data_IF_646197777759
#
_entry.id   IF_646197777759
#
_cell.length_a   1.000
_cell.length_b   1.000
_cell.length_c   1.000
_cell.angle_alpha   90.00
_cell.angle_beta   90.00
_cell.angle_gamma   90.00
#
_symmetry.space_group_name_H-M   'P 1'
#
loop_
_entity.id
_entity.type
_entity.pdbx_description
1 polymer ?
#
# COMPACT_ATOMS: atom_id res chain seq x y z
N UNK A 1 12.76 -0.04 9.31
CA UNK A 1 12.02 -0.45 7.98
C UNK A 1 12.71 -1.51 7.31
N UNK A 2 13.69 -1.34 7.13
CA UNK A 2 14.93 -2.79 6.12
C UNK A 2 14.53 -3.93 7.56
N UNK A 3 14.42 -3.82 8.75
CA UNK A 3 14.01 -5.54 9.20
C UNK A 3 12.67 -5.46 9.29
N UNK A 4 11.60 -5.35 9.33
CA UNK A 4 10.11 -5.13 9.47
C UNK A 4 10.01 -5.79 7.80
N UNK A 5 10.94 -5.14 6.95
CA UNK A 5 10.56 -5.53 5.20
C UNK A 5 11.09 -7.05 5.59
N UNK A 6 12.36 -7.39 5.66
CA UNK A 6 13.12 -8.19 5.88
C UNK A 6 12.34 -9.49 6.27
N UNK A 7 11.66 -9.02 7.63
CA UNK A 7 10.67 -9.82 8.41
C UNK A 7 9.54 -10.59 8.02
N UNK A 8 8.69 -9.79 7.01
CA UNK A 8 7.77 -10.17 6.17
C UNK A 8 8.32 -11.25 5.34
N UNK A 9 9.23 -11.30 4.32
CA UNK A 9 9.73 -11.47 3.29
C UNK A 9 9.87 -13.09 4.09
N UNK A 10 10.71 -13.26 5.26
CA UNK A 10 11.20 -14.24 5.81
C UNK A 10 9.91 -15.34 6.22
N UNK A 11 8.99 -14.47 6.54
CA UNK A 11 7.51 -14.82 7.45
C UNK A 11 6.43 -15.40 6.34
N UNK A 12 5.95 -14.84 5.26
CA UNK A 12 5.27 -15.02 4.56
C UNK A 12 5.52 -15.23 2.68
N UNK A 13 6.86 -14.91 2.23
CA UNK A 13 7.50 -14.92 0.78
C UNK A 13 7.10 -13.84 0.02
N UNK A 14 6.24 -12.89 0.87
CA UNK A 14 6.19 -11.58 0.11
C UNK A 14 6.41 -10.44 1.48
N UNK A 15 6.36 -8.89 0.81
CA UNK A 15 6.37 -7.76 1.62
C UNK A 15 6.83 -6.85 1.08
N UNK A 16 7.50 -5.98 1.04
CA UNK A 16 7.91 -4.56 0.63
C UNK A 16 9.11 -5.00 -0.43
N UNK A 17 8.49 -4.43 -1.45
CA UNK A 17 9.85 -4.63 -2.04
C UNK A 17 10.58 -3.13 -2.41
N UNK A 18 11.84 -3.02 -2.59
CA UNK A 18 12.37 -1.69 -2.82
C UNK A 18 12.04 -1.18 -4.46
N UNK A 19 12.01 -0.16 -4.76
CA UNK A 19 11.99 0.65 -6.17
C UNK A 19 13.02 1.39 -6.48
N UNK A 20 13.43 1.41 -7.89
CA UNK A 20 14.51 1.45 -8.07
C UNK A 20 14.35 2.62 -9.42
N UNK A 21 14.88 3.63 -9.79
CA UNK A 21 14.90 4.26 -11.13
C UNK A 21 16.37 3.32 -12.13
N UNK A 22 15.27 3.15 -13.02
CA UNK A 22 15.82 2.70 -14.18
C UNK A 22 16.68 3.17 -14.99
N UNK A 23 17.41 4.28 -14.75
CA UNK A 23 18.16 5.14 -15.62
C UNK A 23 19.65 5.22 -14.77
N UNK A 24 19.51 4.96 -13.50
CA UNK A 24 20.67 5.03 -12.92
C UNK A 24 20.61 4.10 -11.26
N UNK A 25 19.79 3.40 -11.31
CA UNK A 25 19.60 2.58 -10.72
C UNK A 25 19.19 3.14 -8.97
N UNK A 26 19.18 4.45 -9.34
CA UNK A 26 18.86 5.63 -7.90
C UNK A 26 17.42 4.78 -6.85
N UNK A 27 17.61 4.72 -5.40
CA UNK A 27 16.53 4.07 -4.63
C UNK A 27 15.57 5.15 -4.71
N UNK A 28 14.49 5.11 -4.76
CA UNK A 28 13.12 5.59 -5.38
C UNK A 28 12.37 5.51 -3.91
N UNK A 29 12.03 4.66 -3.29
CA UNK A 29 11.47 4.28 -1.97
C UNK A 29 10.86 2.42 -2.25
N UNK A 30 9.71 2.47 -1.56
CA UNK A 30 9.13 0.88 -1.13
C UNK A 30 7.40 1.19 -1.43
N UNK A 31 7.56 -0.33 -2.40
CA UNK A 31 5.79 -0.65 -2.26
C UNK A 31 5.72 -2.16 -2.57
N UNK A 32 4.69 -2.27 -2.01
CA UNK A 32 4.41 -3.82 -1.49
C UNK A 32 3.26 -4.06 -0.19
N UNK A 33 3.30 -5.37 0.12
CA UNK A 33 2.36 -5.91 1.21
C UNK A 33 2.30 -6.31 2.46
N UNK A 34 1.68 -5.78 3.19
CA UNK A 34 1.74 -5.88 4.84
C UNK A 34 0.56 -6.52 4.74
N UNK A 35 0.54 -7.44 5.72
CA UNK A 35 -0.47 -8.18 7.27
C UNK A 35 -0.47 -7.16 8.01
N UNK A 36 -2.15 -7.13 8.20
CA UNK A 36 -2.76 -6.16 9.21
C UNK A 36 -3.69 -7.16 9.72
N UNK A 37 -3.71 -6.26 11.11
CA UNK A 37 -4.45 -7.23 11.91
C UNK A 37 -5.33 -6.12 13.37
N UNK A 38 -5.23 -4.77 13.08
CA UNK A 38 -5.53 -4.05 14.00
C UNK A 38 -7.54 -4.21 13.75
N UNK A 39 -7.93 -3.69 14.88
CA UNK A 39 -9.13 -3.30 14.97
C UNK A 39 -10.10 -2.92 14.14
N UNK A 40 -9.79 -3.44 13.39
CA UNK A 40 -11.41 -3.38 12.20
C UNK A 40 -12.48 -4.36 11.71
N UNK A 41 -13.49 -4.59 11.06
CA UNK A 41 -14.36 -5.06 10.86
C UNK A 41 -13.43 -6.19 9.20
N UNK A 42 -12.43 -5.18 8.33
CA UNK A 42 -12.20 -6.01 7.06
C UNK A 42 -10.88 -6.76 7.74
N UNK A 43 -10.40 -6.62 8.89
CA UNK A 43 -9.74 -7.56 9.41
C UNK A 43 -9.37 -9.01 10.24
N UNK A 44 -8.76 -9.74 9.93
CA UNK A 44 -7.07 -9.48 9.29
C UNK A 44 -7.10 -9.62 7.87
N UNK A 45 -6.35 -9.24 7.21
CA UNK A 45 -6.21 -8.55 6.14
C UNK A 45 -4.74 -8.19 5.51
N UNK A 46 -4.60 -8.15 3.68
CA UNK A 46 -3.39 -7.85 3.44
C UNK A 46 -3.60 -6.45 2.30
N UNK A 47 -2.75 -5.57 3.14
CA UNK A 47 -2.62 -3.73 2.03
C UNK A 47 -1.97 -4.03 1.31
N UNK A 48 -2.11 -2.88 0.66
CA UNK A 48 -0.55 -2.96 -0.82
C UNK A 48 -0.42 -1.33 0.02
N UNK A 49 0.64 -0.95 0.55
CA UNK A 49 1.25 0.51 0.60
C UNK A 49 2.41 0.75 -0.10
N UNK A 50 2.83 2.04 -0.56
CA UNK A 50 3.68 2.83 -1.37
C UNK A 50 4.28 3.75 -0.39
N UNK A 51 5.58 4.33 -0.50
CA UNK A 51 6.28 5.12 0.10
C UNK A 51 7.39 5.75 -0.88
N UNK A 52 7.50 7.08 -1.03
CA UNK A 52 8.34 6.93 -2.52
C UNK A 52 9.29 8.32 -1.58
N UNK A 53 10.28 8.38 -1.76
CA UNK A 53 11.46 9.27 -1.61
C UNK A 53 10.41 10.90 -2.07
N UNK A 54 10.16 12.19 -1.61
CA UNK A 54 9.95 13.40 -1.87
C UNK A 54 9.81 13.98 -3.13
N UNK A 55 11.36 13.60 -3.32
CA UNK A 55 11.80 14.13 -4.87
C UNK A 55 11.20 13.11 -5.93
N UNK A 56 10.52 12.13 -5.91
CA UNK A 56 10.19 11.60 -6.65
C UNK A 56 8.67 10.92 -6.64
N UNK A 57 7.78 12.15 -5.50
CA UNK A 57 6.70 12.88 -6.20
C UNK A 57 5.98 12.91 -7.53
N UNK A 58 5.18 12.69 -7.40
CA UNK A 58 4.17 13.64 -8.99
C UNK A 58 5.26 12.78 -10.10
N UNK A 59 5.34 11.91 -11.07
CA UNK A 59 6.26 10.96 -11.89
C UNK A 59 5.66 9.74 -12.22
N UNK A 60 4.61 9.41 -11.59
CA UNK A 60 4.07 8.37 -11.63
C UNK A 60 4.52 6.84 -11.10
N UNK A 61 5.95 6.94 -10.58
CA UNK A 61 6.49 5.75 -10.14
C UNK A 61 5.10 5.12 -9.09
N UNK A 62 4.79 5.45 -8.13
CA UNK A 62 3.97 4.73 -7.44
C UNK A 62 3.19 4.36 -8.01
N UNK A 63 2.01 4.64 -9.19
CA UNK A 63 1.09 4.13 -9.82
C UNK A 63 2.00 2.84 -10.62
N UNK A 64 3.13 3.10 -11.15
CA UNK A 64 3.92 1.51 -11.79
C UNK A 64 4.19 0.78 -11.01
N UNK A 65 4.75 1.32 -10.12
CA UNK A 65 5.27 0.40 -9.43
C UNK A 65 4.53 -0.52 -8.33
N UNK A 66 3.13 -0.23 -8.15
CA UNK A 66 1.95 -0.18 -7.33
C UNK A 66 1.48 -1.42 -8.45
N UNK A 67 0.88 -0.72 -9.28
CA UNK A 67 0.40 -1.81 -10.42
C UNK A 67 1.29 -3.15 -10.69
N UNK A 68 2.42 -3.20 -10.78
CA UNK A 68 3.57 -3.97 -11.00
C UNK A 68 3.35 -4.67 -9.80
N UNK A 69 3.46 -4.69 -8.39
CA UNK A 69 2.74 -5.32 -7.31
C UNK A 69 1.55 -6.09 -7.51
N UNK A 70 0.59 -5.69 -8.05
CA UNK A 70 -0.98 -6.25 -8.31
C UNK A 70 -0.67 -7.63 -9.11
N UNK A 71 -0.12 -7.03 -10.27
CA UNK A 71 0.28 -8.12 -11.14
C UNK A 71 0.59 -9.29 -10.74
N UNK A 72 1.51 -8.87 -10.35
CA UNK A 72 2.77 -10.06 -9.59
C UNK A 72 1.90 -10.95 -8.79
N UNK A 73 1.18 -10.38 -7.96
CA UNK A 73 0.55 -10.86 -6.77
C UNK A 73 -1.05 -11.76 -7.22
N UNK A 74 -1.55 -11.10 -8.38
CA UNK A 74 -2.09 -11.87 -9.15
C UNK A 74 -1.66 -13.47 -9.51
N UNK A 75 -1.01 -13.60 -10.10
CA UNK A 75 -0.03 -14.65 -10.58
C UNK A 75 0.80 -15.46 -9.56
N UNK A 76 1.36 -14.85 -8.73
CA UNK A 76 2.28 -15.65 -8.35
C UNK A 76 2.14 -15.81 -6.43
N UNK A 77 1.38 -14.95 -6.00
CA UNK A 77 0.92 -15.24 -4.40
C UNK A 77 -0.42 -15.31 -4.23
N UNK A 78 -0.50 -16.09 -2.51
CA UNK A 78 -1.32 -16.98 -2.50
C UNK A 78 -2.93 -16.24 -1.72
N UNK A 79 -3.14 -15.03 -1.69
CA UNK A 79 -3.80 -13.96 -1.79
C UNK A 79 -5.01 -13.57 -2.83
N UNK A 80 -5.71 -13.52 -2.97
CA UNK A 80 -7.28 -13.31 -3.60
C UNK A 80 -7.77 -11.45 -3.41
N UNK A 81 -7.16 -11.42 -2.40
CA UNK A 81 -8.06 -9.88 -1.94
C UNK A 81 -6.79 -9.08 -1.46
N UNK A 82 -6.89 -7.41 -1.90
CA UNK A 82 -6.05 -6.56 -1.33
C UNK A 82 -6.34 -5.29 -1.41
N UNK A 83 -5.98 -4.64 0.40
CA UNK A 83 -6.93 -3.54 0.73
C UNK A 83 -5.84 -2.50 0.62
N UNK A 84 -5.98 -1.24 0.37
CA UNK A 84 -5.50 0.21 0.23
C UNK A 84 -6.18 1.09 1.24
N UNK A 85 -5.21 1.69 2.34
CA UNK A 85 -6.17 2.75 3.15
C UNK A 85 -4.68 4.09 2.95
N UNK A 86 -5.77 5.29 3.45
CA UNK A 86 -4.71 6.35 3.90
C UNK A 86 -5.87 7.45 4.48
N UNK A 87 -5.00 7.93 5.25
CA UNK A 87 -5.74 9.30 6.02
C UNK A 87 -6.73 10.39 4.76
N UNK A 88 -7.98 10.76 4.85
CA UNK A 88 -8.52 11.34 3.90
C UNK A 88 -8.25 12.90 3.54
N UNK A 89 -7.40 13.61 4.17
CA UNK A 89 -6.62 14.59 2.79
C UNK A 89 -5.58 13.98 2.42
N UNK A 90 -5.00 12.92 2.28
CA UNK A 90 -4.32 12.41 1.40
C UNK A 90 -4.74 11.55 -0.17
N UNK A 91 -5.11 12.79 -0.82
CA UNK A 91 -5.31 12.68 -2.10
C UNK A 91 -4.61 11.92 -2.87
N UNK A 92 -3.08 12.48 -3.15
CA UNK A 92 -2.19 12.01 -3.97
C UNK A 92 -2.25 10.75 -4.12
N UNK A 93 -2.27 9.60 -2.64
CA UNK A 93 -2.40 8.14 -2.53
C UNK A 93 -3.59 7.73 -3.17
N UNK A 94 -4.42 8.48 -2.53
CA UNK A 94 -6.18 7.94 -3.52
C UNK A 94 -6.22 8.06 -5.06
N UNK A 95 -5.39 9.31 -5.67
CA UNK A 95 -5.13 8.99 -6.98
C UNK A 95 -4.27 7.77 -7.45
N UNK A 96 -3.34 7.55 -6.59
CA UNK A 96 -2.99 6.13 -6.91
C UNK A 96 -3.70 5.05 -6.77
N UNK A 97 -4.51 4.51 -5.67
CA UNK A 97 -5.25 3.82 -5.48
C UNK A 97 -6.27 3.50 -6.79
N UNK A 98 -6.87 4.66 -7.37
CA UNK A 98 -7.80 5.01 -8.51
C UNK A 98 -7.03 4.06 -10.12
N UNK A 99 -5.90 4.82 -9.92
CA UNK A 99 -4.82 4.29 -10.96
C UNK A 99 -5.03 3.16 -11.25
N UNK A 100 -4.73 2.60 -10.15
CA UNK A 100 -4.11 1.18 -10.15
C UNK A 100 -5.58 0.09 -10.36
N UNK A 101 -6.88 0.66 -10.52
CA UNK A 101 -7.62 -0.12 -10.61
C UNK A 101 -8.45 -0.62 -8.92
N UNK A 102 -8.47 0.02 -8.19
CA UNK A 102 -9.04 -0.44 -6.53
C UNK A 102 -10.37 0.18 -7.19
N UNK A 103 -10.97 -0.12 -6.37
CA UNK A 103 -12.24 0.37 -6.13
C UNK A 103 -12.84 0.79 -4.72
N UNK A 104 -13.48 2.07 -4.59
CA UNK A 104 -13.58 2.41 -3.15
C UNK A 104 -14.52 1.55 -2.09
N UNK A 105 -14.26 1.43 -1.22
CA UNK A 105 -15.64 0.81 -0.29
C UNK A 105 -16.01 1.56 0.98
N UNK A 106 -15.67 1.99 1.75
CA UNK A 106 -15.91 3.22 2.65
C UNK A 106 -15.06 3.84 3.40
N UNK A 107 -15.48 4.78 4.39
CA UNK A 107 -14.52 5.75 5.12
C UNK A 107 -14.62 4.35 6.12
N UNK A 108 -13.74 4.81 7.05
CA UNK A 108 -13.12 4.34 8.69
C UNK A 108 -12.36 5.16 9.29
N UNK A 109 -12.70 4.79 10.94
CA UNK A 109 -11.97 5.51 11.64
C UNK A 109 -10.74 4.64 12.16
N UNK A 110 -9.07 4.74 11.46
CA UNK A 110 -8.05 4.34 12.07
C UNK A 110 -8.05 3.87 13.30
N UNK A 111 -8.20 2.76 13.97
CA UNK A 111 -8.25 2.56 15.59
C UNK A 111 -6.56 2.98 16.18
N UNK A 112 -5.48 3.06 15.33
CA UNK A 112 -4.02 3.85 15.73
C UNK A 112 -4.35 5.59 15.72
N UNK A 113 -5.01 5.61 15.38
CA UNK A 113 -5.17 7.44 15.47
C UNK A 113 -5.88 7.73 16.70
N UNK A 114 -5.71 9.33 17.24
CA UNK A 114 -6.10 9.48 18.54
C UNK A 114 -7.30 10.15 17.77
N UNK A 115 -8.73 9.91 18.43
CA UNK A 115 -9.76 10.45 18.85
C UNK A 115 -9.63 11.84 18.38
N UNK A 116 -10.16 12.37 17.37
CA UNK A 116 -10.66 13.84 17.19
C UNK A 116 -9.14 14.31 16.45
N UNK A 117 -8.20 13.30 16.19
CA UNK A 117 -6.91 13.77 14.95
C UNK A 117 -8.25 14.11 14.09
N UNK A 118 -7.18 15.21 13.03
CA UNK A 118 -7.75 15.13 11.63
C UNK A 118 -7.56 13.93 10.92
N UNK A 119 -5.96 13.19 11.02
CA UNK A 119 -5.98 12.41 10.18
C UNK A 119 -6.43 10.67 10.62
N UNK A 120 -7.52 10.49 11.68
CA UNK A 120 -8.14 9.95 11.62
C UNK A 120 -8.99 9.51 10.90
N UNK A 121 -9.63 9.82 10.19
CA UNK A 121 -10.89 9.12 9.37
C UNK A 121 -9.64 9.13 8.28
N UNK A 122 -10.00 7.73 7.63
CA UNK A 122 -9.35 7.02 6.56
C UNK A 122 -10.20 6.78 5.41
N UNK A 123 -10.28 6.72 4.46
CA UNK A 123 -10.37 5.82 2.94
C UNK A 123 -9.98 4.66 2.65
N UNK A 124 -10.84 3.73 2.38
CA UNK A 124 -10.86 2.15 1.79
C UNK A 124 -10.57 1.88 0.65
N UNK A 125 -9.91 1.15 0.53
CA UNK A 125 -10.32 0.74 -1.36
C UNK A 125 -9.76 -0.87 -1.12
N UNK A 126 -10.34 -1.17 -2.40
CA UNK A 126 -9.98 -2.79 -2.30
C UNK A 126 -10.07 -3.52 -3.84
N UNK A 127 -9.19 -4.14 -4.03
CA UNK A 127 -8.94 -5.20 -5.32
C UNK A 127 -9.03 -6.09 -5.08
N UNK A 128 -9.84 -6.96 -5.93
CA UNK A 128 -10.05 -8.30 -6.40
C UNK A 128 -8.84 -8.70 -6.94
N UNK A 129 -8.18 -9.68 -7.15
CA UNK A 129 -7.09 -10.46 -8.07
C UNK A 129 -7.69 -11.80 -8.89
#
# INVERSE_FOLDING_TARGET
LFDAVRSDFLRYGYGGYAVEQKSDGAFVGFTGFHNFSFDVDFAPGIEIAWRLKQEYWNRGYATEAAKACLDYAKENLPFTTVWAFTALPNKPSQRVMQKIGMEFEKNFMHPSVTDGHPLKEHVLYKSLL
#
